data_IF_112633562730
#
_entry.id   IF_112633562730
#
_cell.length_a   1.000
_cell.length_b   1.000
_cell.length_c   1.000
_cell.angle_alpha   90.00
_cell.angle_beta   90.00
_cell.angle_gamma   90.00
#
_symmetry.space_group_name_H-M   'P 1'
#
loop_
_entity.id
_entity.type
_entity.pdbx_description
1 polymer ?
#
# COMPACT_ATOMS: atom_id res chain seq x y z
N UNK A 1 -51.87 -24.73 -78.94
CA UNK A 1 -51.04 -26.03 -79.58
C UNK A 1 -49.40 -25.83 -79.37
N UNK A 2 -49.81 -27.46 -79.11
CA UNK A 2 -48.26 -27.88 -79.48
C UNK A 2 -47.50 -27.83 -78.36
N UNK A 3 -47.24 -28.54 -77.53
CA UNK A 3 -46.12 -30.46 -77.73
C UNK A 3 -44.97 -29.89 -76.62
N UNK A 4 -45.02 -30.66 -75.61
CA UNK A 4 -44.01 -31.44 -75.22
C UNK A 4 -43.09 -32.54 -76.69
N UNK A 5 -41.86 -32.59 -76.31
CA UNK A 5 -41.51 -33.64 -75.33
C UNK A 5 -39.99 -33.75 -74.42
N UNK A 6 -39.27 -34.29 -73.77
CA UNK A 6 -39.02 -35.69 -73.43
C UNK A 6 -37.46 -35.66 -73.35
N UNK A 7 -36.50 -36.02 -72.26
CA UNK A 7 -35.83 -37.24 -72.02
C UNK A 7 -34.19 -36.43 -71.97
N UNK A 8 -33.66 -37.30 -71.03
CA UNK A 8 -33.08 -38.04 -70.58
C UNK A 8 -31.60 -38.06 -69.58
N UNK A 9 -32.12 -38.86 -68.59
CA UNK A 9 -30.89 -40.17 -68.24
C UNK A 9 -29.85 -39.59 -67.78
N UNK A 10 -29.41 -40.02 -66.57
CA UNK A 10 -28.04 -40.58 -65.44
C UNK A 10 -27.21 -39.78 -65.69
N UNK A 11 -26.48 -40.13 -64.80
CA UNK A 11 -25.11 -39.66 -64.16
C UNK A 11 -24.51 -39.55 -62.75
N UNK A 12 -24.52 -40.76 -62.19
CA UNK A 12 -24.31 -40.67 -60.88
C UNK A 12 -23.09 -40.69 -60.74
N UNK A 13 -22.54 -38.99 -59.18
CA UNK A 13 -21.20 -39.37 -58.96
C UNK A 13 -21.58 -39.13 -57.43
N UNK A 14 -21.37 -40.06 -57.06
CA UNK A 14 -21.36 -39.51 -55.03
C UNK A 14 -19.79 -39.11 -55.47
N UNK A 15 -19.09 -38.03 -54.62
CA UNK A 15 -18.30 -37.29 -54.57
C UNK A 15 -18.66 -36.85 -52.72
N UNK A 16 -18.27 -38.43 -52.04
CA UNK A 16 -17.60 -37.67 -49.98
C UNK A 16 -16.86 -36.89 -50.42
N UNK A 17 -17.36 -35.22 -50.23
CA UNK A 17 -16.77 -34.49 -49.22
C UNK A 17 -16.24 -34.59 -47.81
N UNK A 18 -15.31 -35.69 -47.42
CA UNK A 18 -14.88 -35.40 -46.38
C UNK A 18 -14.27 -33.70 -45.78
N UNK A 19 -15.47 -33.31 -44.78
CA UNK A 19 -15.11 -32.22 -44.03
C UNK A 19 -14.08 -32.48 -43.37
N UNK A 20 -12.41 -32.28 -43.36
CA UNK A 20 -11.80 -32.26 -42.26
C UNK A 20 -12.07 -31.23 -41.70
N UNK A 21 -12.77 -31.04 -40.48
CA UNK A 21 -12.28 -30.11 -39.39
C UNK A 21 -10.95 -30.33 -39.21
N UNK A 22 -10.28 -29.12 -39.51
CA UNK A 22 -8.73 -29.02 -38.58
C UNK A 22 -9.43 -28.26 -37.17
N UNK A 23 -10.02 -29.27 -36.43
CA UNK A 23 -9.57 -28.75 -34.83
C UNK A 23 -8.30 -27.60 -34.23
N UNK A 24 -8.09 -26.53 -34.44
CA UNK A 24 -7.37 -24.99 -34.11
C UNK A 24 -6.74 -25.85 -32.84
N UNK A 25 -6.55 -26.55 -31.90
CA UNK A 25 -6.28 -26.64 -30.79
C UNK A 25 -5.17 -25.40 -30.26
N UNK A 26 -6.24 -23.91 -30.32
CA UNK A 26 -4.72 -23.47 -29.25
C UNK A 26 -4.19 -23.35 -28.27
N UNK A 27 -3.43 -24.17 -28.49
CA UNK A 27 -2.52 -24.13 -27.05
C UNK A 27 -2.22 -23.32 -26.42
N UNK A 28 -2.80 -22.15 -26.07
CA UNK A 28 -2.72 -21.60 -24.42
C UNK A 28 -1.58 -21.90 -24.07
N UNK A 29 -0.42 -21.66 -24.51
CA UNK A 29 0.85 -21.98 -23.36
C UNK A 29 0.50 -21.30 -22.41
N UNK A 30 0.96 -21.45 -21.69
CA UNK A 30 0.87 -20.31 -20.26
C UNK A 30 2.52 -19.67 -20.00
N UNK A 31 2.18 -18.43 -20.54
CA UNK A 31 3.76 -17.77 -20.53
C UNK A 31 4.10 -17.75 -18.86
N UNK A 32 4.46 -18.92 -18.53
CA UNK A 32 5.17 -19.01 -17.43
C UNK A 32 6.31 -17.60 -17.30
N UNK A 33 5.74 -16.79 -16.75
CA UNK A 33 6.62 -15.88 -16.45
C UNK A 33 8.10 -16.06 -15.81
N UNK A 34 8.99 -16.18 -16.23
CA UNK A 34 10.09 -16.13 -15.53
C UNK A 34 9.96 -15.72 -14.45
N UNK A 35 10.05 -16.23 -13.20
CA UNK A 35 9.75 -15.91 -11.95
C UNK A 35 11.50 -15.57 -11.69
N UNK A 36 11.54 -14.13 -11.51
CA UNK A 36 13.28 -13.46 -11.21
C UNK A 36 13.63 -13.77 -9.84
N UNK A 37 14.89 -14.59 -9.95
CA UNK A 37 15.26 -15.49 -8.69
C UNK A 37 15.68 -14.10 -7.74
N UNK A 38 16.37 -13.48 -8.40
CA UNK A 38 16.73 -12.07 -7.74
C UNK A 38 15.71 -11.59 -7.11
N UNK A 39 14.75 -11.12 -7.45
CA UNK A 39 13.10 -10.42 -6.90
C UNK A 39 12.65 -11.44 -5.92
N UNK A 40 12.47 -12.46 -5.83
CA UNK A 40 11.73 -13.36 -5.18
C UNK A 40 13.13 -13.76 -3.41
N UNK A 41 14.73 -14.01 -4.09
CA UNK A 41 15.50 -14.00 -2.95
C UNK A 41 15.52 -12.33 -1.81
N UNK A 42 15.52 -11.20 -2.96
CA UNK A 42 15.53 -9.81 -2.29
C UNK A 42 13.96 -9.93 -1.88
N UNK A 43 12.78 -10.35 -2.01
CA UNK A 43 11.76 -10.10 -1.26
C UNK A 43 11.58 -11.26 0.04
N UNK A 44 12.63 -12.41 0.36
CA UNK A 44 12.68 -13.71 1.26
C UNK A 44 13.82 -12.17 2.31
N UNK A 45 14.96 -12.10 1.88
CA UNK A 45 15.57 -11.21 2.62
C UNK A 45 14.52 -9.61 3.31
N UNK A 46 13.78 -9.38 2.64
CA UNK A 46 12.92 -7.81 3.52
C UNK A 46 12.31 -8.84 4.26
N UNK A 47 11.14 -9.55 3.84
CA UNK A 47 10.18 -10.43 5.08
C UNK A 47 11.23 -11.22 6.22
N UNK A 48 12.32 -11.92 5.92
CA UNK A 48 12.64 -11.94 7.07
C UNK A 48 13.53 -10.71 7.86
N UNK A 49 14.30 -9.85 7.47
CA UNK A 49 14.59 -8.87 8.18
C UNK A 49 13.56 -8.13 8.66
N UNK A 50 12.16 -7.94 8.18
CA UNK A 50 10.97 -7.11 8.92
C UNK A 50 10.66 -7.95 9.83
N UNK A 51 11.02 -8.99 9.99
CA UNK A 51 10.18 -10.33 11.11
C UNK A 51 11.12 -10.02 12.30
N UNK A 52 12.81 -10.05 11.92
CA UNK A 52 13.54 -10.03 13.17
C UNK A 52 13.60 -8.27 13.42
N UNK A 53 13.02 -7.64 13.14
CA UNK A 53 13.34 -5.93 13.33
C UNK A 53 11.84 -6.07 13.75
N UNK A 54 10.99 -6.32 13.71
CA UNK A 54 9.98 -6.37 14.81
C UNK A 54 9.54 -6.74 16.36
N UNK A 55 10.90 -8.25 15.88
CA UNK A 55 11.05 -8.70 17.73
C UNK A 55 12.02 -7.77 18.64
N UNK A 56 12.66 -7.15 17.64
CA UNK A 56 14.04 -5.97 18.40
C UNK A 56 12.92 -4.99 18.65
N UNK A 57 12.43 -4.46 17.59
CA UNK A 57 11.65 -2.88 18.14
C UNK A 57 10.60 -3.25 19.87
N UNK A 58 10.45 -4.61 19.66
CA UNK A 58 9.18 -5.09 21.34
C UNK A 58 10.01 -4.72 22.38
N UNK A 59 10.95 -4.49 22.26
CA UNK A 59 12.11 -4.29 23.60
C UNK A 59 12.25 -3.01 24.04
N UNK A 60 11.42 -1.88 23.38
CA UNK A 60 11.64 -0.74 23.17
C UNK A 60 10.39 0.23 23.40
N UNK A 61 10.72 1.26 24.01
CA UNK A 61 9.03 2.66 23.68
C UNK A 61 10.17 3.83 23.33
N UNK A 62 9.16 4.46 22.79
CA UNK A 62 9.78 5.54 22.04
C UNK A 62 8.50 7.06 22.13
N UNK A 63 9.47 8.12 22.47
CA UNK A 63 8.38 9.49 22.06
C UNK A 63 7.98 9.38 20.66
N UNK A 64 6.73 9.49 20.70
CA UNK A 64 5.66 10.01 19.32
C UNK A 64 4.96 11.17 19.12
N UNK A 65 5.59 12.10 18.75
CA UNK A 65 4.99 13.55 18.26
C UNK A 65 4.22 13.60 16.98
N UNK A 66 2.40 13.55 16.85
CA UNK A 66 2.22 13.76 15.94
C UNK A 66 1.36 15.31 15.58
N UNK A 67 1.54 15.60 14.52
CA UNK A 67 1.31 17.20 14.21
C UNK A 67 0.23 16.93 13.20
N UNK A 68 -0.77 17.45 13.34
CA UNK A 68 -1.99 17.44 12.45
C UNK A 68 -2.35 19.20 12.05
N UNK A 69 -1.99 19.28 10.34
CA UNK A 69 -1.91 20.38 9.76
C UNK A 69 -3.46 20.71 7.93
N UNK A 70 -4.08 21.44 8.30
CA UNK A 70 -4.62 21.67 7.62
C UNK A 70 -4.27 23.03 6.57
N UNK A 71 -4.17 22.99 5.36
CA UNK A 71 -3.89 23.72 4.36
C UNK A 71 -2.75 24.42 4.70
N UNK A 72 -1.55 23.73 5.23
CA UNK A 72 -0.33 24.18 5.86
C UNK A 72 -0.71 24.74 6.79
N UNK A 73 -1.57 25.10 8.08
CA UNK A 73 -1.36 26.02 9.34
C UNK A 73 -1.46 24.42 10.03
N UNK A 74 -0.53 24.29 11.36
CA UNK A 74 -1.25 23.31 12.27
C UNK A 74 -2.28 24.03 13.05
N UNK A 75 -2.78 22.29 13.55
CA UNK A 75 -4.26 22.46 13.62
C UNK A 75 -4.30 21.49 15.47
N UNK A 76 -2.92 20.81 15.65
CA UNK A 76 -3.14 20.49 16.60
C UNK A 76 -1.43 19.15 16.65
N UNK A 77 -1.08 19.41 17.60
CA UNK A 77 -0.12 18.83 17.88
C UNK A 77 -0.42 18.21 19.22
N UNK A 78 -0.02 16.27 19.00
CA UNK A 78 0.14 15.33 20.62
C UNK A 78 1.50 14.81 20.57
N UNK A 79 1.43 14.50 22.01
CA UNK A 79 2.99 13.71 22.30
C UNK A 79 2.05 12.24 23.18
N UNK A 80 2.88 11.16 22.57
CA UNK A 80 2.99 9.81 23.22
C UNK A 80 3.79 9.15 23.68
N UNK A 81 3.59 8.69 24.85
CA UNK A 81 4.36 7.69 24.93
C UNK A 81 4.18 6.02 24.01
N UNK A 82 5.29 5.82 23.66
CA UNK A 82 4.64 4.83 22.67
C UNK A 82 5.07 3.07 22.70
N UNK A 83 4.67 1.89 22.85
CA UNK A 83 5.64 0.83 22.57
C UNK A 83 4.77 -0.35 22.34
N UNK A 84 5.33 -1.56 21.73
CA UNK A 84 4.69 -2.18 21.02
C UNK A 84 3.93 -3.53 22.39
N UNK A 85 3.13 -3.41 21.91
CA UNK A 85 1.38 -4.37 22.98
C UNK A 85 1.94 -5.94 22.16
N UNK A 86 1.72 -6.80 22.84
CA UNK A 86 1.87 -8.33 22.88
C UNK A 86 1.00 -9.24 21.59
N UNK A 87 0.72 -8.12 20.84
CA UNK A 87 0.10 -8.08 19.43
C UNK A 87 1.10 -7.86 18.07
N UNK A 88 1.93 -6.61 18.56
CA UNK A 88 3.06 -6.18 18.13
C UNK A 88 2.13 -4.90 17.25
N UNK A 89 1.25 -4.34 17.88
CA UNK A 89 0.66 -3.10 17.61
C UNK A 89 0.84 -2.19 18.66
N UNK A 90 1.51 -1.00 18.03
CA UNK A 90 1.41 0.36 18.62
C UNK A 90 0.65 1.03 19.90
N UNK A 91 1.16 0.70 20.97
CA UNK A 91 0.19 1.20 22.01
C UNK A 91 0.28 2.25 22.36
N UNK A 92 -0.55 3.50 22.29
CA UNK A 92 0.09 5.11 22.26
C UNK A 92 -0.27 5.76 23.93
N UNK A 93 0.42 6.12 24.92
CA UNK A 93 -0.44 6.74 26.19
C UNK A 93 0.21 8.39 25.86
N UNK A 94 -1.20 8.86 25.99
CA UNK A 94 -0.99 10.50 25.90
C UNK A 94 0.03 10.82 26.76
N UNK A 95 1.28 11.83 26.63
CA UNK A 95 2.00 12.99 27.99
C UNK A 95 1.66 13.98 28.11
N UNK A 96 0.38 14.21 27.39
CA UNK A 96 -0.05 15.66 27.51
C UNK A 96 -1.90 15.42 27.28
N UNK A 97 -2.18 15.08 28.63
CA UNK A 97 -3.59 14.73 28.53
C UNK A 97 -4.56 15.97 28.75
N UNK A 98 -3.78 17.29 28.93
CA UNK A 98 -4.69 18.69 29.05
C UNK A 98 -5.08 19.37 28.15
N UNK A 99 -4.01 19.20 26.71
CA UNK A 99 -4.73 19.88 25.52
C UNK A 99 -5.73 19.36 25.04
N UNK A 100 -6.54 18.65 25.29
CA UNK A 100 -8.14 18.33 24.32
C UNK A 100 -9.19 18.77 24.59
N UNK A 101 -9.58 19.72 25.76
CA UNK A 101 -10.27 19.78 26.20
C UNK A 101 -10.79 21.73 26.22
N UNK A 102 -10.15 22.36 25.21
CA UNK A 102 -10.41 23.95 25.57
C UNK A 102 -11.53 24.53 23.99
N UNK A 103 -12.51 23.31 23.96
CA UNK A 103 -13.48 23.70 22.82
C UNK A 103 -14.58 23.10 23.52
N UNK A 104 -15.12 23.51 24.88
CA UNK A 104 -16.17 23.38 25.18
C UNK A 104 -16.47 25.19 25.37
N UNK A 105 -17.64 25.65 24.48
CA UNK A 105 -18.18 26.93 24.63
C UNK A 105 -18.27 27.50 23.66
N UNK A 106 -19.03 27.54 22.49
CA UNK A 106 -19.69 28.63 21.70
C UNK A 106 -20.75 28.10 21.21
N UNK A 107 -21.87 28.45 22.26
CA UNK A 107 -23.21 28.24 21.58
C UNK A 107 -24.21 29.12 20.42
N UNK A 108 -24.00 28.70 18.93
CA UNK A 108 -24.41 29.53 18.14
C UNK A 108 -24.94 28.30 16.82
N UNK A 109 -25.61 29.33 15.84
CA UNK A 109 -25.49 28.72 14.38
C UNK A 109 -24.13 28.76 14.02
N UNK A 110 -22.84 29.60 14.29
CA UNK A 110 -21.87 29.68 13.59
C UNK A 110 -20.82 28.81 14.51
N UNK A 111 -21.05 28.12 15.43
CA UNK A 111 -20.55 27.26 16.51
C UNK A 111 -20.85 25.62 15.83
N UNK A 112 -22.12 25.45 15.50
CA UNK A 112 -22.46 24.27 14.87
C UNK A 112 -21.91 23.78 13.54
N UNK A 113 -21.74 25.33 12.97
CA UNK A 113 -21.34 24.99 11.29
C UNK A 113 -20.09 24.51 11.47
N UNK A 114 -19.15 25.38 12.81
CA UNK A 114 -17.49 25.29 12.63
C UNK A 114 -17.26 23.40 13.20
N UNK A 115 -18.13 22.93 14.18
CA UNK A 115 -18.09 21.73 15.02
C UNK A 115 -18.33 20.83 13.66
N UNK A 116 -19.50 20.77 13.17
CA UNK A 116 -19.33 20.04 11.50
C UNK A 116 -18.62 19.82 10.55
N UNK A 117 -17.69 20.83 10.76
CA UNK A 117 -16.33 21.06 9.93
C UNK A 117 -15.08 20.42 10.69
N UNK A 118 -14.93 20.80 11.86
CA UNK A 118 -14.44 19.98 12.82
C UNK A 118 -14.34 18.44 12.56
N UNK A 119 -15.42 17.63 12.84
CA UNK A 119 -16.11 16.72 12.60
C UNK A 119 -15.30 16.14 11.45
N UNK A 120 -15.97 16.49 10.22
CA UNK A 120 -15.80 16.37 8.76
C UNK A 120 -14.26 16.19 8.20
N UNK A 121 -13.43 17.08 9.25
CA UNK A 121 -11.65 16.52 9.16
C UNK A 121 -11.50 15.80 10.09
N UNK A 122 -11.88 15.40 11.06
CA UNK A 122 -11.54 14.38 12.13
C UNK A 122 -11.86 12.70 11.29
N UNK A 123 -13.14 12.63 10.79
CA UNK A 123 -13.67 11.70 10.00
C UNK A 123 -12.57 11.27 8.48
N UNK A 124 -12.42 12.34 8.22
CA UNK A 124 -11.16 11.94 7.09
C UNK A 124 -10.01 11.57 7.57
N UNK A 125 -9.86 12.37 8.68
CA UNK A 125 -8.09 11.85 9.34
C UNK A 125 -8.35 10.22 9.91
N UNK A 126 -9.42 9.97 10.19
CA UNK A 126 -9.66 8.10 10.69
C UNK A 126 -9.85 7.54 9.50
N UNK A 127 -10.58 7.83 8.46
CA UNK A 127 -10.04 6.75 7.41
C UNK A 127 -9.41 7.26 7.20
N UNK A 128 -8.15 8.04 6.47
CA UNK A 128 -7.09 8.27 5.99
C UNK A 128 -6.08 7.08 6.68
N UNK A 129 -6.29 7.06 8.10
CA UNK A 129 -5.47 6.35 8.87
C UNK A 129 -6.17 4.93 9.21
N UNK A 130 -7.27 4.44 8.87
CA UNK A 130 -7.39 3.14 8.31
C UNK A 130 -7.22 2.42 7.52
N UNK A 131 -6.99 3.85 5.79
CA UNK A 131 -6.23 3.36 4.76
C UNK A 131 -4.65 2.20 4.89
N UNK A 132 -4.13 3.47 5.62
CA UNK A 132 -2.80 3.38 5.31
C UNK A 132 -2.36 2.08 6.65
N UNK A 133 -3.79 1.72 7.41
CA UNK A 133 -2.85 0.53 8.68
C UNK A 133 -3.56 -0.51 7.71
N UNK A 134 -4.08 -0.82 6.33
CA UNK A 134 -4.09 -2.07 5.06
C UNK A 134 -2.72 -2.03 4.56
N UNK A 135 -1.67 -1.21 4.48
CA UNK A 135 -0.44 -0.63 3.66
C UNK A 135 0.59 -0.89 4.79
N UNK A 136 0.61 -0.93 5.86
CA UNK A 136 1.18 -0.61 6.94
C UNK A 136 1.18 -1.69 8.66
N UNK A 137 1.93 -2.71 8.82
CA UNK A 137 3.02 -3.04 7.76
C UNK A 137 2.75 -4.12 6.65
N UNK A 138 4.04 -4.24 5.06
CA UNK A 138 3.08 -4.34 4.62
C UNK A 138 2.96 -6.65 5.07
N UNK A 139 2.32 -6.83 4.54
CA UNK A 139 1.62 -7.94 4.85
C UNK A 139 2.35 -8.74 4.06
N UNK A 140 2.85 -10.09 4.19
CA UNK A 140 3.70 -11.39 3.64
C UNK A 140 2.87 -11.75 2.36
N UNK A 141 1.56 -12.33 2.46
CA UNK A 141 0.51 -12.65 1.33
C UNK A 141 0.33 -11.72 0.83
N UNK A 142 -0.24 -10.38 0.71
CA UNK A 142 0.06 -9.68 -0.35
C UNK A 142 0.94 -9.48 -1.03
N UNK A 143 2.41 -9.52 -0.39
CA UNK A 143 3.60 -9.50 -0.91
C UNK A 143 3.45 -10.62 -2.39
N UNK A 144 3.52 -11.64 -1.30
CA UNK A 144 3.67 -12.79 -2.55
C UNK A 144 2.92 -12.90 -3.36
N UNK A 145 1.52 -12.29 -3.09
CA UNK A 145 0.48 -12.03 -4.56
C UNK A 145 0.91 -11.41 -5.34
N UNK A 146 1.26 -10.03 -4.86
CA UNK A 146 1.74 -8.96 -5.97
C UNK A 146 2.79 -9.31 -6.67
N UNK A 147 3.58 -10.18 -6.04
CA UNK A 147 5.00 -11.14 -7.08
C UNK A 147 4.26 -12.15 -7.78
N UNK A 148 3.41 -13.00 -7.12
CA UNK A 148 2.97 -13.89 -8.60
C UNK A 148 2.47 -13.26 -9.61
N UNK A 149 1.67 -12.03 -9.44
CA UNK A 149 0.95 -11.65 -10.43
C UNK A 149 1.09 -10.59 -11.09
N UNK A 150 2.78 -10.54 -10.96
CA UNK A 150 3.94 -9.59 -12.05
C UNK A 150 3.97 -8.33 -11.49
N UNK A 151 2.93 -7.91 -10.33
CA UNK A 151 2.64 -6.28 -10.56
C UNK A 151 4.33 -6.15 -9.64
N UNK A 152 5.02 -6.33 -9.09
CA UNK A 152 6.50 -5.94 -8.50
C UNK A 152 7.53 -6.11 -9.21
N UNK A 153 8.38 -4.54 -9.52
CA UNK A 153 9.05 -4.38 -10.19
C UNK A 153 10.83 -4.22 -9.36
N UNK A 154 11.34 -4.34 -9.49
CA UNK A 154 12.81 -4.78 -8.80
C UNK A 154 13.53 -3.49 -9.43
N UNK A 155 14.91 -2.64 -9.46
CA UNK A 155 15.90 -2.18 -9.74
C UNK A 155 16.54 -1.11 -8.70
N UNK A 156 17.41 -0.70 -9.11
CA UNK A 156 18.46 0.21 -8.40
C UNK A 156 17.85 1.46 -7.46
N UNK A 157 18.00 2.10 -6.56
CA UNK A 157 17.61 3.30 -6.34
C UNK A 157 18.41 4.31 -6.43
N UNK A 158 19.40 4.52 -7.01
CA UNK A 158 20.28 5.30 -7.55
C UNK A 158 21.43 5.63 -6.84
N UNK A 159 21.35 5.21 -5.43
CA UNK A 159 22.36 4.68 -4.70
C UNK A 159 23.50 3.60 -4.71
N UNK A 160 24.64 3.11 -3.75
CA UNK A 160 25.01 1.98 -4.15
C UNK A 160 24.61 1.03 -2.87
N UNK A 161 24.25 -0.28 -3.11
CA UNK A 161 23.82 -1.14 -2.15
C UNK A 161 22.49 -0.54 -1.69
N UNK A 162 21.82 0.37 -2.90
CA UNK A 162 20.14 0.53 -2.16
C UNK A 162 19.77 -0.12 -4.07
N UNK A 163 18.49 -0.71 -3.44
CA UNK A 163 17.23 -1.43 -4.23
C UNK A 163 15.95 -0.45 -3.91
N UNK A 164 15.00 -0.40 -5.32
CA UNK A 164 13.70 0.21 -5.01
C UNK A 164 12.76 -1.40 -5.30
N UNK A 165 11.96 -1.28 -4.85
CA UNK A 165 11.12 -1.75 -5.10
C UNK A 165 9.73 -1.65 -4.90
N UNK A 166 9.35 -1.45 -6.68
CA UNK A 166 8.02 -0.81 -6.76
C UNK A 166 6.94 -1.99 -6.49
N UNK A 167 5.88 -2.01 -6.32
CA UNK A 167 4.30 -2.58 -5.96
C UNK A 167 3.05 -1.81 -6.56
N UNK A 168 2.64 -2.36 -7.73
CA UNK A 168 1.11 -1.61 -8.26
C UNK A 168 0.33 -2.12 -7.57
N UNK A 169 -1.08 -1.76 -7.86
CA UNK A 169 -2.10 -2.64 -7.49
C UNK A 169 -1.94 -3.37 -6.61
N UNK A 170 -1.56 -2.71 -5.44
CA UNK A 170 -1.04 -3.91 -3.81
C UNK A 170 -2.27 -4.42 -2.85
N UNK A 171 -2.90 -3.26 -2.54
CA UNK A 171 -4.24 -2.83 -1.88
C UNK A 171 -5.37 -3.02 -2.42
N UNK A 172 -5.01 -2.51 -3.70
CA UNK A 172 -6.87 -1.62 -4.40
C UNK A 172 -5.63 -1.10 -5.83
N UNK A 173 -6.93 -1.18 -7.12
CA UNK A 173 -6.38 -0.97 -8.58
C UNK A 173 -5.76 0.92 -8.50
N UNK A 174 -4.81 0.83 -9.04
CA UNK A 174 -4.07 2.27 -9.47
C UNK A 174 -3.13 2.65 -8.41
N UNK A 175 -2.87 1.99 -6.81
CA UNK A 175 -2.24 2.01 -5.76
C UNK A 175 -0.89 2.01 -5.81
N UNK A 176 0.27 2.19 -5.73
CA UNK A 176 1.35 1.70 -5.26
C UNK A 176 1.66 1.79 -4.16
N UNK A 177 2.95 0.92 -3.79
CA UNK A 177 4.04 0.98 -2.66
C UNK A 177 5.26 0.66 -2.92
N UNK A 178 6.10 1.82 -3.00
CA UNK A 178 7.28 1.94 -3.24
C UNK A 178 8.43 1.52 -2.05
N UNK A 179 9.35 0.56 -2.29
CA UNK A 179 10.14 0.24 -0.81
C UNK A 179 11.52 0.40 -0.97
N UNK A 180 12.40 1.55 -0.51
CA UNK A 180 13.82 1.45 -0.56
C UNK A 180 14.29 0.69 0.55
N UNK A 181 15.62 -0.50 0.19
CA UNK A 181 16.29 -1.18 0.63
C UNK A 181 17.48 -1.15 1.13
N UNK A 182 18.25 -0.82 1.67
CA UNK A 182 19.44 -1.06 1.87
C UNK A 182 20.08 -2.61 1.85
N UNK A 183 20.80 -3.31 0.93
CA UNK A 183 20.90 -4.89 0.77
C UNK A 183 22.31 -5.21 1.69
N UNK A 184 23.03 -4.40 1.81
CA UNK A 184 24.47 -4.26 3.00
C UNK A 184 23.77 -4.64 4.48
N UNK A 185 23.26 -3.46 4.85
CA UNK A 185 22.69 -3.51 6.17
C UNK A 185 21.27 -4.53 6.29
N UNK A 186 20.49 -4.88 5.00
CA UNK A 186 19.66 -5.68 5.56
C UNK A 186 18.25 -4.82 6.24
N UNK A 187 18.20 -3.90 5.83
CA UNK A 187 16.97 -2.95 6.39
C UNK A 187 16.35 -2.15 5.46
N UNK A 188 14.96 -1.87 6.11
CA UNK A 188 14.18 -0.60 5.10
C UNK A 188 14.60 1.01 5.56
N UNK A 189 14.93 1.66 4.14
CA UNK A 189 15.46 2.73 4.69
C UNK A 189 14.11 3.87 4.16
N UNK A 190 13.01 3.63 3.39
CA UNK A 190 11.73 4.49 2.89
C UNK A 190 10.99 3.76 2.66
N UNK A 191 9.57 4.16 3.08
CA UNK A 191 8.27 3.55 2.23
C UNK A 191 7.48 5.07 2.01
N UNK A 192 6.99 4.66 0.43
CA UNK A 192 6.39 5.80 -0.28
C UNK A 192 5.08 4.64 -0.47
N UNK A 193 3.47 5.19 -0.14
CA UNK A 193 2.60 4.99 -0.64
C UNK A 193 1.91 5.87 -1.33
N UNK A 194 1.15 5.53 -2.88
CA UNK A 194 0.10 6.05 -3.15
C UNK A 194 -1.25 5.62 -3.40
N UNK A 195 -2.50 6.19 -2.99
CA UNK A 195 -3.53 4.98 -2.90
C UNK A 195 -4.81 6.44 -2.94
N UNK A 196 -5.85 6.16 -2.29
CA UNK A 196 -6.92 7.01 -2.86
C UNK A 196 -8.15 6.68 -1.69
N UNK A 197 -8.86 7.42 -1.27
CA UNK A 197 -10.23 6.78 -0.05
C UNK A 197 -11.32 6.60 -1.12
N UNK A 198 -11.80 6.82 -1.52
CA UNK A 198 -13.29 6.26 -2.03
C UNK A 198 -13.05 6.52 -3.82
N UNK A 199 -12.47 7.40 -4.15
CA UNK A 199 -12.24 7.79 -5.41
C UNK A 199 -10.59 8.12 -6.23
N UNK A 200 -10.39 7.94 -7.40
CA UNK A 200 -8.55 8.08 -7.41
C UNK A 200 -8.66 9.73 -7.45
N UNK A 201 -9.44 10.50 -7.98
CA UNK A 201 -9.33 11.74 -7.41
C UNK A 201 -9.47 12.30 -5.79
N UNK A 202 -9.58 11.28 -4.69
CA UNK A 202 -9.28 11.90 -3.48
C UNK A 202 -8.24 10.69 -2.57
N UNK A 203 -7.07 11.84 -3.62
CA UNK A 203 -5.65 10.63 -3.60
C UNK A 203 -5.35 10.73 -1.62
N UNK A 204 -4.19 9.99 -1.70
CA UNK A 204 -3.70 10.05 -0.10
C UNK A 204 -2.66 9.43 -0.26
N UNK A 205 -1.38 10.34 0.09
CA UNK A 205 -0.50 9.38 -0.31
C UNK A 205 0.42 9.62 1.87
N UNK A 206 1.44 8.37 1.64
CA UNK A 206 2.22 8.20 2.76
C UNK A 206 3.41 8.35 2.65
N UNK A 207 4.63 8.64 3.07
CA UNK A 207 6.06 8.86 2.96
C UNK A 207 6.49 8.29 4.45
N UNK A 208 7.12 7.49 4.35
CA UNK A 208 7.82 6.63 5.87
C UNK A 208 9.43 6.91 5.35
N UNK A 209 9.72 7.33 6.50
CA UNK A 209 11.37 7.10 6.71
C UNK A 209 12.24 6.60 7.73
N UNK A 210 13.14 5.92 8.39
CA UNK A 210 13.59 4.71 8.84
C UNK A 210 14.76 5.22 9.27
N UNK A 211 14.79 4.70 10.55
CA UNK A 211 16.55 5.63 11.47
C UNK A 211 16.76 3.76 11.69
N UNK A 212 18.36 3.45 12.00
CA UNK A 212 18.31 2.98 13.03
C UNK A 212 19.15 2.81 14.07
N UNK A 213 18.58 2.16 15.70
CA UNK A 213 18.88 2.51 16.97
C UNK A 213 20.86 2.06 16.79
N UNK A 214 21.59 2.46 17.87
CA UNK A 214 23.16 1.93 17.71
C UNK A 214 22.71 0.41 17.93
N UNK A 215 21.77 -0.50 18.32
CA UNK A 215 22.09 -2.02 17.91
C UNK A 215 22.09 -2.94 16.88
N UNK A 216 21.51 -1.81 15.96
CA UNK A 216 20.88 -2.30 14.71
C UNK A 216 19.49 -2.23 14.21
N UNK A 217 19.04 -2.55 15.80
CA UNK A 217 17.43 -1.74 15.57
C UNK A 217 16.73 -1.07 14.59
N UNK A 218 15.45 -1.14 13.46
CA UNK A 218 15.52 -0.09 12.55
C UNK A 218 14.06 -0.20 12.82
N UNK A 219 13.62 1.78 12.79
CA UNK A 219 12.48 2.15 13.55
C UNK A 219 11.94 2.91 12.87
N UNK A 220 10.72 3.52 12.40
CA UNK A 220 10.46 4.48 11.55
C UNK A 220 10.63 5.94 12.61
N UNK A 221 11.38 6.39 11.93
CA UNK A 221 11.99 8.16 12.60
C UNK A 221 10.78 8.79 12.18
N UNK A 222 10.33 9.15 10.71
CA UNK A 222 9.07 10.08 10.75
C UNK A 222 8.08 9.49 9.60
N UNK A 223 6.66 9.77 9.60
CA UNK A 223 5.91 9.72 8.42
C UNK A 223 5.47 10.56 8.13
N UNK A 224 4.61 11.32 6.91
CA UNK A 224 4.05 12.43 6.56
C UNK A 224 2.95 11.77 5.32
N UNK A 225 1.80 11.83 6.22
CA UNK A 225 0.77 11.26 5.57
C UNK A 225 -0.34 12.65 4.84
N UNK A 226 -0.51 12.32 3.66
CA UNK A 226 -1.71 13.53 3.11
C UNK A 226 -2.65 13.11 2.24
N UNK A 227 -3.77 14.05 2.83
CA UNK A 227 -4.99 14.03 2.21
C UNK A 227 -4.93 14.83 1.38
N UNK A 228 -4.65 14.89 -0.41
CA UNK A 228 -4.35 15.84 -1.20
C UNK A 228 -5.98 16.91 -1.36
N UNK A 229 -6.71 16.10 -1.16
CA UNK A 229 -8.36 16.54 -1.81
C UNK A 229 -8.93 17.82 -0.61
N UNK A 230 -8.38 17.60 0.59
CA UNK A 230 -8.78 18.38 1.91
C UNK A 230 -7.75 19.18 2.40
N UNK A 231 -6.52 18.71 2.12
CA UNK A 231 -5.27 19.59 2.18
C UNK A 231 -4.94 19.33 3.62
N UNK A 232 -5.47 18.05 4.03
CA UNK A 232 -4.75 17.83 5.47
C UNK A 232 -3.66 16.79 5.37
N UNK A 233 -2.71 17.27 6.13
CA UNK A 233 -0.99 16.37 6.58
C UNK A 233 -1.49 16.05 7.98
N UNK A 234 -1.17 14.74 8.08
CA UNK A 234 -0.89 14.15 10.18
C UNK A 234 0.81 13.99 9.91
N UNK A 235 1.71 14.37 10.28
CA UNK A 235 2.90 14.30 10.30
C UNK A 235 3.24 14.09 11.52
N UNK A 236 4.42 12.16 11.57
CA UNK A 236 4.75 12.22 12.65
C UNK A 236 5.83 12.04 12.93
N UNK A 237 6.95 12.16 14.03
CA UNK A 237 7.90 11.86 14.16
C UNK A 237 8.39 11.22 15.50
N UNK A 238 9.32 10.14 15.29
CA UNK A 238 9.42 9.26 16.67
C UNK A 238 11.01 9.31 17.03
N UNK A 239 11.23 9.75 18.32
CA UNK A 239 11.97 10.20 18.86
C UNK A 239 12.31 9.10 20.43
N UNK A 240 13.27 9.58 20.77
CA UNK A 240 13.92 9.20 22.31
C UNK A 240 13.44 7.45 22.81
N UNK A 241 13.88 7.03 22.02
CA UNK A 241 13.60 5.63 21.55
C UNK A 241 14.92 4.61 23.33
N UNK A 242 14.22 3.79 23.91
CA UNK A 242 14.61 3.41 25.46
C UNK A 242 14.26 2.02 25.34
N UNK A 243 14.80 1.05 25.87
CA UNK A 243 15.31 -0.28 26.39
C UNK A 243 14.21 -0.67 27.22
N UNK A 244 13.35 -1.39 26.74
CA UNK A 244 12.98 -2.09 28.28
C UNK A 244 13.01 -2.83 28.91
#
# INVERSE_FOLDING_TARGET
MRQAPVRGISGFSVSCFALATIALWMFTIPILRAQNPELQARLAELKESMARNKQQLAHYSWTQQDIISLKGEEKKEELFDVQLGPDGKPQKTNLDPNMSDDERHRRGLRGRIREKKIEEYKEYAEQMKSLMQQYVPPEKALLDQAYQQGNMMFGPAGVPNEVRIVITNYVKPQDSVTLVFNKQEKRLLSMNISSYLSDPSDAVKLNAQFSSLPDGTNHVSSVNLDGVSKQLTIAVTNTNYQKL
#
